data_IF_076321618894
#
_entry.id   IF_076321618894
#
_cell.length_a   1.000
_cell.length_b   1.000
_cell.length_c   1.000
_cell.angle_alpha   90.00
_cell.angle_beta   90.00
_cell.angle_gamma   90.00
#
_symmetry.space_group_name_H-M   'P 1'
#
loop_
_entity.id
_entity.type
_entity.pdbx_description
1 polymer ?
#
# COMPACT_ATOMS: atom_id res chain seq x y z
N UNK A 1 -40.17 47.77 -17.95
CA UNK A 1 -41.09 48.26 -16.86
C UNK A 1 -41.83 47.02 -16.19
N UNK A 2 -41.52 47.33 -14.93
CA UNK A 2 -42.55 46.70 -13.82
C UNK A 2 -41.03 45.56 -13.38
N UNK A 3 -40.67 46.04 -12.49
CA UNK A 3 -41.10 45.36 -11.13
C UNK A 3 -40.18 44.29 -10.28
N UNK A 4 -39.30 44.66 -9.62
CA UNK A 4 -38.46 43.76 -8.65
C UNK A 4 -39.26 43.59 -7.52
N UNK A 5 -39.58 42.39 -7.16
CA UNK A 5 -40.14 42.28 -5.77
C UNK A 5 -38.92 41.72 -4.86
N UNK A 6 -39.08 43.21 -3.47
CA UNK A 6 -38.03 42.56 -2.37
C UNK A 6 -38.74 42.04 -1.15
N UNK A 7 -37.84 41.12 -0.82
CA UNK A 7 -38.37 40.48 0.11
C UNK A 7 -38.40 40.73 1.71
N UNK A 8 -39.28 40.67 2.38
CA UNK A 8 -39.33 41.43 3.53
C UNK A 8 -38.64 40.60 4.26
N UNK A 9 -38.22 41.85 5.30
CA UNK A 9 -37.39 41.67 6.53
C UNK A 9 -38.25 41.60 7.99
N UNK A 10 -38.44 40.41 8.81
CA UNK A 10 -38.93 40.29 9.87
C UNK A 10 -38.98 40.99 10.78
N UNK A 11 -39.48 41.75 11.68
CA UNK A 11 -39.20 42.87 12.65
C UNK A 11 -38.46 41.96 14.34
N UNK A 12 -37.00 42.56 14.58
CA UNK A 12 -36.64 41.90 15.58
C UNK A 12 -36.98 42.11 17.08
N UNK A 13 -37.04 40.76 18.11
CA UNK A 13 -37.99 41.23 19.03
C UNK A 13 -36.92 42.16 20.04
N UNK A 14 -37.73 42.85 20.66
CA UNK A 14 -37.48 44.18 21.71
C UNK A 14 -36.90 43.27 23.05
N UNK A 15 -36.04 43.62 23.64
CA UNK A 15 -35.33 43.38 24.48
C UNK A 15 -35.56 44.11 26.07
N UNK A 16 -36.51 43.55 26.67
CA UNK A 16 -36.86 44.15 27.61
C UNK A 16 -37.82 43.61 28.88
N UNK A 17 -37.34 42.67 29.89
CA UNK A 17 -37.85 42.67 31.35
C UNK A 17 -37.29 41.14 31.86
N UNK A 18 -36.24 41.38 32.96
CA UNK A 18 -36.70 40.66 34.11
C UNK A 18 -36.87 39.51 34.46
N UNK A 19 -35.81 38.41 34.96
CA UNK A 19 -35.83 37.43 35.89
C UNK A 19 -34.81 37.29 36.68
N UNK A 20 -34.75 37.70 37.66
CA UNK A 20 -33.51 37.46 38.80
C UNK A 20 -33.89 36.57 39.88
N UNK A 21 -33.45 35.26 39.18
CA UNK A 21 -33.08 34.29 40.50
C UNK A 21 -31.50 34.12 40.77
N UNK A 22 -31.48 34.36 41.89
CA UNK A 22 -30.01 34.72 42.94
C UNK A 22 -29.79 32.80 42.94
N UNK A 23 -29.27 31.99 42.51
CA UNK A 23 -28.91 31.00 43.27
C UNK A 23 -27.40 30.53 42.67
N UNK A 24 -26.05 30.33 43.66
CA UNK A 24 -24.91 29.92 42.93
C UNK A 24 -23.87 30.51 42.37
N UNK A 25 -23.38 31.35 42.99
CA UNK A 25 -21.98 31.80 42.19
C UNK A 25 -21.00 30.77 41.58
N UNK A 26 -20.90 29.88 40.59
CA UNK A 26 -20.38 29.19 39.95
C UNK A 26 -19.88 29.92 39.07
N UNK A 27 -18.73 30.09 39.04
CA UNK A 27 -17.84 31.57 38.28
C UNK A 27 -17.80 30.62 36.77
N UNK A 28 -18.38 31.06 35.77
CA UNK A 28 -18.81 30.61 34.04
C UNK A 28 -17.49 30.20 33.46
N UNK A 29 -16.94 31.39 34.42
CA UNK A 29 -15.28 31.24 33.51
C UNK A 29 -14.33 29.84 34.01
N UNK A 30 -14.37 29.62 35.36
CA UNK A 30 -13.42 28.37 35.95
C UNK A 30 -14.43 27.10 35.35
N UNK A 31 -15.70 27.03 35.04
CA UNK A 31 -16.01 25.82 34.88
C UNK A 31 -15.65 25.54 33.13
N UNK A 32 -15.70 26.81 32.35
CA UNK A 32 -15.03 26.86 31.00
C UNK A 32 -13.60 26.31 30.86
N UNK A 33 -12.76 26.54 32.36
CA UNK A 33 -11.39 26.55 32.03
C UNK A 33 -11.19 24.93 32.30
N UNK A 34 -11.87 24.43 33.17
CA UNK A 34 -11.89 23.52 33.71
C UNK A 34 -12.49 22.17 33.22
N UNK A 35 -13.64 22.23 32.02
CA UNK A 35 -14.05 21.67 31.02
C UNK A 35 -13.20 21.87 29.54
N UNK A 36 -12.59 23.24 29.52
CA UNK A 36 -11.70 23.14 28.30
C UNK A 36 -10.00 22.27 28.99
N UNK A 37 -9.72 22.41 30.17
CA UNK A 37 -8.70 21.32 30.60
C UNK A 37 -8.72 20.05 30.44
N UNK A 38 -10.38 19.72 31.13
CA UNK A 38 -11.04 18.17 30.79
C UNK A 38 -10.91 17.65 29.44
N UNK A 39 -10.78 18.58 28.44
CA UNK A 39 -11.08 18.29 26.81
C UNK A 39 -9.34 17.73 26.34
N UNK A 40 -8.88 19.02 26.75
CA UNK A 40 -7.54 18.53 26.59
C UNK A 40 -6.66 17.56 27.35
N UNK A 41 -7.13 17.33 28.55
CA UNK A 41 -6.23 15.61 28.93
C UNK A 41 -7.02 14.86 28.20
N UNK A 42 -8.47 14.29 27.98
CA UNK A 42 -9.15 13.79 27.07
C UNK A 42 -8.45 13.07 25.70
N UNK A 43 -8.35 14.34 24.63
CA UNK A 43 -7.42 14.62 23.68
C UNK A 43 -5.89 14.02 23.82
N UNK A 44 -4.76 14.74 24.53
CA UNK A 44 -3.65 14.09 25.31
C UNK A 44 -3.79 12.78 25.22
N UNK A 45 -4.63 12.02 25.82
CA UNK A 45 -4.46 10.68 26.65
C UNK A 45 -4.69 9.62 25.15
N UNK A 46 -4.92 9.83 24.45
CA UNK A 46 -4.95 9.38 23.06
C UNK A 46 -3.61 9.45 22.45
N UNK A 47 -2.80 8.34 22.21
CA UNK A 47 -1.52 8.05 22.34
C UNK A 47 -1.02 8.52 21.09
N UNK A 48 -0.07 8.87 20.71
CA UNK A 48 0.39 8.86 19.13
C UNK A 48 0.32 7.76 18.43
N UNK A 49 0.56 6.81 18.82
CA UNK A 49 0.23 5.69 18.05
C UNK A 49 -1.09 5.51 17.86
N UNK A 50 -1.92 5.53 19.12
CA UNK A 50 -3.97 5.66 18.12
C UNK A 50 -3.68 6.56 17.28
N UNK A 51 -3.41 7.85 17.37
CA UNK A 51 -3.61 8.65 16.12
C UNK A 51 -3.71 8.24 14.88
N UNK A 52 -2.30 7.80 14.98
CA UNK A 52 -0.64 6.99 14.01
C UNK A 52 -2.14 5.75 13.01
N UNK A 53 -2.42 5.09 13.83
CA UNK A 53 -3.07 3.76 13.55
C UNK A 53 -4.48 4.61 13.23
N UNK A 54 -4.97 5.56 13.23
CA UNK A 54 -6.74 5.97 13.10
C UNK A 54 -6.14 6.80 11.58
N UNK A 55 -5.12 6.94 11.09
CA UNK A 55 -4.75 7.38 10.19
C UNK A 55 -4.27 6.40 9.04
N UNK A 56 -3.74 5.46 9.50
CA UNK A 56 -3.40 4.77 8.37
C UNK A 56 -4.49 3.63 8.11
N UNK A 57 -5.25 3.41 9.50
CA UNK A 57 -6.95 3.18 9.07
C UNK A 57 -8.12 3.81 7.98
N UNK A 58 -7.75 5.43 8.02
CA UNK A 58 -8.36 6.17 7.13
C UNK A 58 -8.05 5.81 5.99
N UNK A 59 -6.91 6.07 5.43
CA UNK A 59 -6.14 5.79 4.13
C UNK A 59 -6.43 4.36 3.50
N UNK A 60 -6.38 3.09 4.61
CA UNK A 60 -6.62 1.75 4.33
C UNK A 60 -8.00 1.67 3.73
N UNK A 61 -8.86 2.07 4.99
CA UNK A 61 -10.55 2.56 4.43
C UNK A 61 -10.35 3.23 3.12
N UNK A 62 -9.67 4.00 2.79
CA UNK A 62 -9.84 4.75 1.27
C UNK A 62 -9.21 3.73 0.13
N UNK A 63 -8.99 3.16 0.79
CA UNK A 63 -8.30 1.66 0.02
C UNK A 63 -9.41 1.11 -0.41
N UNK A 64 -10.59 0.19 0.73
CA UNK A 64 -11.63 -0.40 0.06
C UNK A 64 -12.70 0.36 -0.55
N UNK A 65 -12.55 1.91 -0.48
CA UNK A 65 -13.91 2.74 -0.92
C UNK A 65 -13.90 2.69 -2.32
N UNK A 66 -12.39 2.90 -2.87
CA UNK A 66 -12.06 2.48 -4.58
C UNK A 66 -12.66 1.20 -5.00
N UNK A 67 -13.55 0.69 -4.73
CA UNK A 67 -14.30 -0.79 -5.07
C UNK A 67 -13.89 -1.13 -6.57
N UNK A 68 -14.32 -0.02 -7.30
CA UNK A 68 -14.04 -0.07 -8.92
C UNK A 68 -12.58 -0.35 -9.39
N UNK A 69 -11.42 0.46 -8.69
CA UNK A 69 -9.80 0.40 -9.00
C UNK A 69 -9.26 -1.14 -8.80
N UNK A 70 -9.81 -1.49 -7.20
CA UNK A 70 -9.31 -2.92 -7.15
C UNK A 70 -9.79 -3.73 -8.26
N UNK A 71 -11.29 -4.30 -8.30
CA UNK A 71 -11.68 -4.68 -9.43
C UNK A 71 -11.11 -4.84 -10.82
N UNK A 72 -10.74 -4.07 -11.07
CA UNK A 72 -10.05 -3.47 -12.50
C UNK A 72 -8.80 -4.53 -11.91
N UNK A 73 -7.87 -3.48 -11.24
CA UNK A 73 -6.42 -4.40 -11.17
C UNK A 73 -6.69 -5.64 -10.94
N UNK A 74 -7.46 -6.37 -10.34
CA UNK A 74 -7.70 -7.66 -9.66
C UNK A 74 -8.20 -8.37 -11.33
N UNK A 75 -9.53 -7.72 -11.97
CA UNK A 75 -9.60 -8.07 -13.33
C UNK A 75 -8.00 -8.33 -14.59
N UNK A 76 -7.39 -7.39 -14.20
CA UNK A 76 -6.20 -7.37 -15.29
C UNK A 76 -5.22 -8.80 -14.92
N UNK A 77 -4.88 -8.84 -13.79
CA UNK A 77 -4.14 -9.68 -13.41
C UNK A 77 -5.10 -11.42 -13.47
N UNK A 78 -6.47 -11.26 -12.78
CA UNK A 78 -6.67 -12.73 -13.58
C UNK A 78 -6.85 -12.78 -15.09
N UNK A 79 -7.22 -12.11 -15.69
CA UNK A 79 -6.72 -11.92 -17.66
C UNK A 79 -5.28 -12.07 -17.75
N UNK A 80 -4.97 -11.71 -17.38
CA UNK A 80 -3.05 -12.31 -17.07
C UNK A 80 -2.97 -13.64 -16.91
N UNK A 81 -3.35 -14.36 -15.66
CA UNK A 81 -2.95 -15.94 -15.53
C UNK A 81 -4.17 -16.63 -16.35
N UNK A 82 -5.45 -16.30 -17.20
CA UNK A 82 -6.50 -16.86 -17.86
C UNK A 82 -5.23 -16.88 -19.22
N UNK A 83 -4.93 -15.99 -19.88
CA UNK A 83 -4.40 -15.90 -20.86
C UNK A 83 -3.36 -16.95 -21.00
N UNK A 84 -2.37 -16.87 -19.69
CA UNK A 84 -0.95 -17.77 -19.72
C UNK A 84 -1.50 -19.07 -19.41
N UNK A 85 -2.73 -19.37 -18.79
CA UNK A 85 -3.43 -21.06 -18.66
C UNK A 85 -3.70 -21.19 -19.85
N UNK A 86 -4.32 -20.66 -20.70
CA UNK A 86 -5.73 -20.86 -22.08
C UNK A 86 -4.56 -21.02 -23.10
N UNK A 87 -4.00 -19.96 -23.08
CA UNK A 87 -2.90 -19.69 -24.31
C UNK A 87 -1.46 -19.86 -24.56
N UNK A 88 -0.66 -19.64 -23.55
CA UNK A 88 0.66 -20.13 -23.17
C UNK A 88 1.33 -21.72 -22.99
N UNK A 89 -0.37 -21.86 -21.78
CA UNK A 89 0.13 -23.67 -21.61
C UNK A 89 0.04 -24.17 -22.77
N UNK A 90 -0.78 -24.09 -23.79
CA UNK A 90 -0.76 -24.80 -25.01
C UNK A 90 0.52 -24.76 -25.81
N UNK A 91 0.92 -23.26 -25.94
CA UNK A 91 1.95 -22.92 -27.15
C UNK A 91 3.17 -23.28 -26.74
N UNK A 92 3.79 -23.36 -25.04
CA UNK A 92 5.04 -23.98 -24.59
C UNK A 92 5.16 -25.38 -24.37
N UNK A 93 5.28 -26.64 -25.01
CA UNK A 93 4.95 -27.75 -24.59
C UNK A 93 6.49 -27.80 -23.46
N UNK A 94 7.71 -26.88 -23.11
CA UNK A 94 8.46 -27.34 -21.97
C UNK A 94 8.40 -27.45 -20.51
N UNK A 95 8.38 -28.09 -20.28
CA UNK A 95 8.31 -28.48 -18.14
C UNK A 95 9.47 -27.41 -17.99
N UNK A 96 9.42 -26.38 -17.31
CA UNK A 96 10.34 -25.74 -16.40
C UNK A 96 10.42 -26.31 -15.10
N UNK A 97 11.53 -26.84 -15.01
CA UNK A 97 11.55 -27.83 -13.70
C UNK A 97 10.82 -28.50 -13.03
N UNK A 98 10.02 -29.26 -14.10
CA UNK A 98 9.17 -30.11 -13.82
C UNK A 98 7.41 -29.58 -13.74
N UNK A 99 7.40 -28.08 -13.70
CA UNK A 99 5.82 -27.70 -13.68
C UNK A 99 5.78 -26.99 -15.07
N UNK A 100 4.61 -27.18 -15.16
CA UNK A 100 3.86 -25.87 -16.20
C UNK A 100 4.17 -24.96 -16.18
N UNK A 101 3.95 -24.11 -17.58
CA UNK A 101 4.51 -22.84 -17.23
C UNK A 101 3.53 -22.05 -16.50
N UNK A 102 1.84 -22.46 -16.42
CA UNK A 102 0.83 -21.30 -15.85
C UNK A 102 1.24 -21.73 -14.09
N UNK A 103 1.43 -23.03 -13.43
CA UNK A 103 1.87 -23.29 -12.48
C UNK A 103 3.19 -22.17 -12.18
N UNK A 104 4.18 -22.07 -13.33
CA UNK A 104 5.08 -21.42 -12.85
C UNK A 104 4.98 -19.97 -12.52
N UNK A 105 3.94 -19.32 -13.42
CA UNK A 105 3.33 -17.82 -13.64
C UNK A 105 2.58 -17.35 -13.16
N UNK A 106 1.86 -18.56 -12.04
CA UNK A 106 0.70 -17.79 -11.84
C UNK A 106 1.06 -17.46 -9.96
N UNK A 107 2.27 -18.12 -9.66
CA UNK A 107 2.71 -17.14 -7.88
C UNK A 107 3.43 -15.97 -8.39
N UNK A 108 3.78 -16.09 -9.72
CA UNK A 108 4.64 -14.48 -9.98
C UNK A 108 3.64 -13.17 -10.35
N UNK A 109 2.47 -13.87 -11.00
CA UNK A 109 1.53 -12.59 -11.10
C UNK A 109 0.96 -12.04 -9.45
N UNK A 110 0.86 -13.37 -8.73
CA UNK A 110 0.76 -12.77 -7.23
C UNK A 110 1.54 -11.95 -6.63
N UNK A 111 2.43 -12.07 -7.02
CA UNK A 111 3.98 -10.77 -6.43
C UNK A 111 3.56 -9.70 -7.39
N UNK A 112 3.98 -9.95 -8.76
CA UNK A 112 3.51 -8.42 -9.42
C UNK A 112 1.93 -8.00 -8.70
N UNK A 113 1.04 -8.49 -8.86
CA UNK A 113 -0.01 -7.89 -8.27
C UNK A 113 0.11 -6.90 -6.76
N UNK A 114 0.75 -7.57 -5.51
CA UNK A 114 1.68 -7.12 -4.75
C UNK A 114 2.26 -5.98 -4.59
N UNK A 115 3.27 -5.88 -5.73
CA UNK A 115 4.36 -4.53 -6.39
C UNK A 115 3.05 -3.54 -6.97
N UNK A 116 2.08 -3.62 -7.87
CA UNK A 116 1.06 -3.01 -8.35
C UNK A 116 0.14 -2.28 -6.84
N UNK A 117 -0.09 -3.12 -5.96
CA UNK A 117 -0.77 -2.46 -5.28
C UNK A 117 0.13 -1.81 -3.85
N UNK A 118 1.22 -2.07 -3.70
CA UNK A 118 2.48 -1.25 -2.73
C UNK A 118 2.32 0.02 -3.94
N UNK A 119 2.99 -0.06 -4.92
CA UNK A 119 3.04 1.39 -5.88
C UNK A 119 2.07 2.35 -5.64
N UNK A 120 0.71 1.44 -5.74
CA UNK A 120 -0.39 2.55 -5.80
C UNK A 120 -0.72 3.24 -4.58
N UNK A 121 0.33 3.10 -3.01
CA UNK A 121 0.11 4.03 -2.00
C UNK A 121 0.59 5.52 -2.55
N UNK A 122 1.63 5.06 -3.31
CA UNK A 122 2.87 6.42 -3.91
C UNK A 122 1.76 7.30 -4.57
N UNK A 123 1.15 6.65 -5.43
CA UNK A 123 0.30 7.45 -6.09
C UNK A 123 -1.00 8.37 -4.89
N UNK A 124 -1.16 7.82 -3.90
CA UNK A 124 -2.35 8.30 -2.88
C UNK A 124 -1.18 9.34 -2.51
N UNK A 125 0.06 9.55 -1.85
CA UNK A 125 0.99 10.14 -1.19
C UNK A 125 1.10 11.85 -1.75
N UNK A 126 1.72 11.00 -3.39
CA UNK A 126 1.52 12.09 -4.45
C UNK A 126 0.28 13.15 -4.47
N UNK A 127 -0.84 12.36 -4.56
CA UNK A 127 -2.28 13.65 -4.75
C UNK A 127 -2.27 14.14 -3.04
N UNK A 128 -2.15 13.48 -1.97
CA UNK A 128 -2.26 14.73 -0.52
C UNK A 128 -1.23 15.07 -0.83
N UNK A 129 -0.21 15.07 -1.15
CA UNK A 129 0.83 16.20 -1.65
C UNK A 129 0.36 17.77 -1.64
N UNK A 130 0.13 17.07 -3.53
CA UNK A 130 -0.56 18.18 -4.18
C UNK A 130 -2.02 18.63 -3.85
N UNK A 131 -2.63 18.13 -3.47
CA UNK A 131 -3.92 18.85 -2.69
C UNK A 131 -3.62 19.58 -1.83
N UNK A 132 -2.70 19.71 -0.59
CA UNK A 132 -2.32 20.59 0.46
C UNK A 132 -2.68 19.46 1.82
N UNK A 133 -3.32 18.15 1.41
CA UNK A 133 -3.30 17.37 2.53
C UNK A 133 -2.68 17.03 3.54
N UNK A 134 -1.72 16.97 2.97
CA UNK A 134 -0.22 17.14 4.50
C UNK A 134 0.29 18.23 5.02
N UNK A 135 0.27 19.54 3.99
CA UNK A 135 -0.07 20.67 4.47
C UNK A 135 -1.17 20.98 5.94
N UNK A 136 -2.24 20.75 5.55
CA UNK A 136 -3.15 20.50 6.81
C UNK A 136 -2.66 19.75 7.98
N UNK A 137 -2.37 18.19 7.73
CA UNK A 137 -1.48 17.44 8.73
C UNK A 137 -0.45 17.91 9.33
N UNK A 138 0.34 18.43 8.41
CA UNK A 138 1.60 19.45 9.58
C UNK A 138 1.43 20.37 10.55
N UNK A 139 -0.31 21.22 10.41
CA UNK A 139 -0.38 22.28 11.32
C UNK A 139 -1.12 21.52 12.47
N UNK A 140 -1.53 20.42 12.80
CA UNK A 140 -1.80 19.11 13.91
C UNK A 140 -0.73 19.00 14.31
N UNK A 141 -0.71 19.09 16.10
CA UNK A 141 0.12 18.51 16.58
C UNK A 141 0.32 16.95 16.22
N UNK A 142 0.96 16.42 15.14
CA UNK A 142 1.63 15.11 14.74
C UNK A 142 3.00 14.84 13.91
N UNK A 143 3.55 14.18 14.19
CA UNK A 143 4.91 14.13 14.23
C UNK A 143 4.92 13.53 13.04
N UNK A 144 5.96 14.14 11.82
CA UNK A 144 6.20 13.94 10.50
C UNK A 144 6.63 12.44 10.28
N UNK A 145 7.35 11.86 11.19
CA UNK A 145 8.17 10.71 11.10
C UNK A 145 6.81 9.57 11.70
N UNK A 146 5.56 9.98 12.43
CA UNK A 146 4.35 9.32 12.24
C UNK A 146 3.62 9.20 11.00
N UNK A 147 3.87 10.09 9.98
CA UNK A 147 2.97 10.48 9.19
C UNK A 147 3.19 9.95 7.97
N UNK A 148 4.84 9.15 7.98
CA UNK A 148 5.67 8.57 7.83
C UNK A 148 5.47 6.90 7.35
N UNK A 149 5.08 6.38 8.99
CA UNK A 149 4.78 5.41 9.33
C UNK A 149 3.64 4.59 9.02
N UNK A 150 2.35 5.42 8.89
CA UNK A 150 1.55 5.17 8.62
C UNK A 150 1.36 4.87 7.51
N UNK A 151 1.66 5.84 6.17
CA UNK A 151 1.62 5.85 5.00
C UNK A 151 1.99 4.52 4.31
N UNK A 152 3.61 3.98 4.99
CA UNK A 152 4.29 2.45 4.71
C UNK A 152 3.69 1.22 5.42
N UNK A 153 2.87 1.67 6.34
CA UNK A 153 2.07 0.55 6.83
C UNK A 153 0.61 -0.02 5.76
N UNK A 154 0.21 1.31 5.55
CA UNK A 154 -1.41 1.04 4.92
C UNK A 154 -0.97 0.85 3.36
N UNK A 155 0.27 1.01 2.96
CA UNK A 155 0.51 0.22 1.67
C UNK A 155 0.89 -1.15 1.55
N UNK A 156 1.64 -0.75 2.56
CA UNK A 156 1.89 -2.74 2.81
C UNK A 156 0.81 -3.44 3.53
N UNK A 157 -0.35 -3.10 4.11
CA UNK A 157 -1.36 -3.75 4.11
C UNK A 157 -2.47 -3.71 2.47
N UNK A 158 -2.70 -2.63 2.18
CA UNK A 158 -2.90 -2.58 1.02
C UNK A 158 -2.18 -4.03 -0.04
N UNK A 159 -1.21 -3.74 -0.12
CA UNK A 159 -0.11 -4.60 -1.14
C UNK A 159 -0.75 -6.07 -0.62
N UNK A 160 -0.86 -6.55 0.74
CA UNK A 160 -1.31 -8.30 1.39
C UNK A 160 -3.03 -8.33 0.85
N UNK A 161 -3.50 -7.08 1.22
CA UNK A 161 -5.16 -7.24 1.06
C UNK A 161 -5.64 -7.58 -0.83
N UNK A 162 -4.48 -7.00 -1.72
CA UNK A 162 -4.96 -7.12 -2.89
C UNK A 162 -4.06 -8.51 -3.27
N UNK A 163 -2.57 -9.03 -2.60
CA UNK A 163 -2.06 -10.04 -3.36
C UNK A 163 -2.61 -11.17 -2.61
N UNK A 164 -3.13 -11.01 -1.23
CA UNK A 164 -4.04 -12.36 -0.80
C UNK A 164 -5.17 -12.36 -1.39
N UNK A 165 -6.05 -11.55 -1.79
CA UNK A 165 -7.28 -12.02 -3.27
C UNK A 165 -6.81 -12.56 -4.19
N UNK A 166 -5.38 -12.25 -5.12
CA UNK A 166 -5.41 -12.66 -5.88
C UNK A 166 -4.54 -14.32 -5.40
N UNK A 167 -3.99 -14.44 -3.98
CA UNK A 167 -3.34 -15.84 -4.02
C UNK A 167 -4.59 -16.57 -3.95
N UNK A 168 -5.89 -16.38 -3.25
CA UNK A 168 -6.71 -17.14 -3.67
C UNK A 168 -7.65 -17.55 -4.93
N UNK A 169 -7.76 -16.61 -5.25
CA UNK A 169 -7.69 -16.70 -7.14
C UNK A 169 -6.71 -17.72 -7.39
N UNK A 170 -5.89 -17.58 -7.48
CA UNK A 170 -4.64 -18.24 -7.79
C UNK A 170 -5.13 -19.67 -7.57
N UNK A 171 -4.94 -20.29 -6.35
CA UNK A 171 -5.51 -21.27 -6.17
C UNK A 171 -6.83 -21.88 -6.65
N UNK A 172 -7.64 -20.87 -6.72
CA UNK A 172 -9.10 -21.51 -7.18
C UNK A 172 -8.89 -21.72 -8.98
N UNK A 173 -8.64 -21.01 -9.37
CA UNK A 173 -8.00 -21.24 -10.78
C UNK A 173 -6.54 -22.53 -11.53
N UNK A 174 -5.72 -22.42 -10.14
CA UNK A 174 -5.13 -23.75 -10.74
C UNK A 174 -5.80 -25.06 -9.82
N UNK A 175 -6.70 -24.96 -9.35
CA UNK A 175 -7.70 -26.00 -8.90
C UNK A 175 -8.33 -26.46 -10.14
N UNK A 176 -8.66 -25.82 -10.84
CA UNK A 176 -9.55 -25.96 -12.00
C UNK A 176 -8.92 -26.38 -13.28
N UNK A 177 -7.72 -25.39 -13.96
CA UNK A 177 -6.97 -25.42 -14.34
C UNK A 177 -6.08 -26.07 -14.87
N UNK A 178 -5.22 -26.75 -13.64
CA UNK A 178 -3.88 -26.62 -13.23
C UNK A 178 -3.73 -28.32 -13.19
N UNK A 179 -2.85 -29.06 -13.74
CA UNK A 179 -2.70 -30.52 -13.65
C UNK A 179 -2.59 -31.12 -12.76
N UNK A 180 -1.86 -30.50 -11.61
CA UNK A 180 -1.52 -31.16 -10.38
C UNK A 180 -2.35 -30.39 -9.30
N UNK A 181 -3.38 -31.31 -8.16
CA UNK A 181 -3.62 -31.01 -7.10
C UNK A 181 -2.57 -30.25 -6.55
N UNK A 182 -3.18 -29.23 -5.25
CA UNK A 182 -2.16 -28.49 -4.48
C UNK A 182 -2.56 -29.55 -3.44
N UNK A 183 -1.39 -29.50 -2.57
CA UNK A 183 -1.15 -30.20 -1.48
C UNK A 183 -1.76 -28.77 -0.25
N UNK A 184 -2.25 -29.30 0.82
CA UNK A 184 -2.91 -28.79 1.77
C UNK A 184 -1.85 -28.11 2.50
N UNK A 185 -1.04 -28.69 2.44
CA UNK A 185 0.31 -28.15 3.26
C UNK A 185 0.56 -26.70 2.78
N UNK A 186 0.47 -26.87 1.47
CA UNK A 186 0.76 -25.44 0.64
C UNK A 186 0.38 -24.47 0.77
N UNK A 187 -1.47 -24.52 1.65
CA UNK A 187 -1.67 -23.18 1.90
C UNK A 187 -1.50 -22.76 3.21
N UNK A 188 -0.50 -23.82 4.30
CA UNK A 188 -0.31 -23.27 5.53
C UNK A 188 0.88 -22.74 5.05
N UNK A 189 1.59 -22.82 4.03
CA UNK A 189 2.94 -22.32 4.06
C UNK A 189 2.51 -21.05 2.99
N UNK A 190 1.54 -21.00 2.53
CA UNK A 190 1.05 -19.55 2.35
C UNK A 190 1.12 -18.16 3.07
N UNK A 191 0.03 -19.05 3.66
CA UNK A 191 0.07 -18.22 5.04
C UNK A 191 1.08 -17.47 6.12
N UNK A 192 2.43 -18.44 6.23
CA UNK A 192 2.98 -18.29 6.99
C UNK A 192 4.58 -16.98 6.05
N UNK A 193 3.77 -16.90 4.56
CA UNK A 193 4.66 -16.01 4.11
C UNK A 193 3.98 -14.54 4.14
N UNK A 194 2.99 -14.64 4.42
CA UNK A 194 2.29 -13.19 4.57
C UNK A 194 2.59 -12.26 5.33
N UNK A 195 3.74 -12.30 5.99
CA UNK A 195 4.69 -10.95 6.81
C UNK A 195 5.63 -10.90 6.62
N UNK A 196 6.92 -11.54 5.46
CA UNK A 196 7.52 -11.50 4.09
C UNK A 196 6.97 -10.80 3.38
N UNK A 197 5.83 -11.04 2.47
CA UNK A 197 5.32 -10.46 1.53
C UNK A 197 4.52 -9.01 2.08
N UNK A 198 4.49 -8.79 3.38
CA UNK A 198 4.36 -6.99 4.17
C UNK A 198 5.08 -6.80 4.09
N UNK A 199 6.33 -7.05 4.51
CA UNK A 199 7.56 -6.58 4.84
C UNK A 199 8.13 -6.07 3.33
N UNK A 200 7.90 -7.10 2.03
CA UNK A 200 8.02 -6.61 0.43
C UNK A 200 7.27 -5.60 -0.01
N UNK A 201 5.83 -5.63 0.33
CA UNK A 201 4.91 -4.49 0.21
C UNK A 201 5.52 -3.16 0.83
N UNK A 202 5.87 -3.05 2.13
CA UNK A 202 6.11 -2.05 3.07
C UNK A 202 7.34 -1.38 2.35
N UNK A 203 8.11 -2.27 1.63
CA UNK A 203 9.56 -1.70 0.64
C UNK A 203 9.34 -0.96 -0.04
N UNK A 204 8.17 -1.64 -1.20
CA UNK A 204 7.68 -1.18 -2.60
C UNK A 204 6.90 0.25 -2.65
N UNK A 205 5.80 0.57 -1.43
CA UNK A 205 5.50 1.31 -0.78
C UNK A 205 6.14 2.29 -0.17
N UNK A 206 7.21 2.31 0.53
CA UNK A 206 8.18 3.31 0.87
C UNK A 206 9.14 3.98 -0.46
N UNK A 207 8.97 3.23 -1.08
CA UNK A 207 9.89 3.11 -2.37
C UNK A 207 9.29 4.20 -3.53
N UNK A 208 8.01 4.07 -3.69
CA UNK A 208 6.56 4.45 -4.53
C UNK A 208 6.38 6.00 -3.74
N UNK A 209 6.42 6.37 -2.35
CA UNK A 209 6.50 7.37 -1.63
C UNK A 209 7.73 8.20 -1.72
N UNK A 210 8.70 7.75 -1.97
CA UNK A 210 9.89 8.11 -2.26
C UNK A 210 9.90 8.86 -3.56
N UNK A 211 9.40 8.57 -4.34
CA UNK A 211 9.03 9.20 -5.89
C UNK A 211 8.07 9.98 -5.70
N UNK A 212 6.76 9.80 -5.42
CA UNK A 212 6.07 10.39 -5.26
C UNK A 212 6.10 12.35 -4.67
N UNK A 213 7.24 11.75 -3.20
CA UNK A 213 7.41 12.74 -3.28
C UNK A 213 9.01 13.75 -3.58
N UNK A 214 9.54 12.94 -4.48
CA UNK A 214 10.16 14.39 -5.80
C UNK A 214 9.47 14.57 -6.59
N UNK A 215 8.25 14.00 -7.03
CA UNK A 215 7.05 14.34 -8.25
C UNK A 215 6.41 15.59 -8.06
N UNK A 216 7.08 16.69 -8.63
CA UNK A 216 6.25 17.88 -8.85
C UNK A 216 5.26 17.78 -9.51
N UNK A 217 4.94 17.03 -10.67
CA UNK A 217 3.75 16.41 -11.72
C UNK A 217 3.55 15.09 -11.72
N UNK A 218 1.75 15.44 -12.19
CA UNK A 218 1.10 13.84 -12.20
C UNK A 218 2.04 13.04 -13.10
N UNK A 219 2.45 13.20 -14.22
CA UNK A 219 2.77 13.05 -15.02
C UNK A 219 4.18 12.29 -14.95
N UNK A 220 5.09 12.99 -14.36
CA UNK A 220 6.27 12.53 -14.05
C UNK A 220 6.18 11.50 -12.77
N UNK A 221 5.13 11.51 -12.21
CA UNK A 221 4.63 10.54 -10.99
C UNK A 221 4.81 8.85 -11.46
N UNK A 222 3.95 9.11 -12.86
CA UNK A 222 3.52 7.87 -13.44
C UNK A 222 5.19 7.36 -14.18
N UNK A 223 5.59 8.05 -14.73
CA UNK A 223 6.90 7.60 -15.57
C UNK A 223 7.85 7.23 -14.44
N UNK A 224 8.06 7.72 -13.09
CA UNK A 224 9.02 6.96 -12.13
C UNK A 224 8.33 6.03 -11.67
N UNK A 225 7.18 5.67 -11.62
CA UNK A 225 5.70 4.44 -11.38
C UNK A 225 6.70 3.15 -11.90
N UNK A 226 5.96 3.75 -13.74
CA UNK A 226 6.65 2.63 -14.47
C UNK A 226 7.69 2.48 -14.85
N UNK A 227 8.85 3.35 -14.66
CA UNK A 227 10.52 2.97 -14.64
C UNK A 227 10.78 2.01 -13.74
N UNK A 228 10.16 2.20 -12.62
CA UNK A 228 10.79 0.99 -11.22
C UNK A 228 9.33 0.01 -11.76
N UNK A 229 8.63 0.13 -11.95
CA UNK A 229 8.08 -1.43 -12.73
C UNK A 229 8.56 -2.31 -13.62
N UNK A 230 9.13 -1.31 -14.69
CA UNK A 230 9.69 -1.73 -15.93
C UNK A 230 11.32 -2.66 -15.47
N UNK A 231 11.71 -1.78 -14.35
CA UNK A 231 13.00 -2.11 -13.99
C UNK A 231 13.30 -3.04 -13.16
N UNK A 232 12.04 -3.38 -11.71
CA UNK A 232 12.40 -4.53 -11.33
C UNK A 232 11.43 -5.35 -11.49
N UNK A 233 10.54 -5.85 -12.35
CA UNK A 233 9.71 -6.91 -13.00
C UNK A 233 10.38 -7.37 -13.43
N UNK A 234 10.64 -6.32 -15.32
CA UNK A 234 11.38 -7.33 -16.42
C UNK A 234 12.38 -7.57 -15.47
N UNK A 235 13.71 -7.20 -15.23
CA UNK A 235 14.56 -7.91 -14.30
C UNK A 235 14.25 -9.19 -13.85
N UNK A 236 13.34 -9.38 -12.74
CA UNK A 236 12.79 -10.77 -12.15
C UNK A 236 12.49 -11.47 -12.63
N UNK A 237 12.59 -12.85 -11.98
CA UNK A 237 12.53 -14.20 -12.64
C UNK A 237 11.05 -14.72 -12.37
N UNK A 238 9.94 -13.50 -12.30
CA UNK A 238 8.72 -13.65 -12.51
C UNK A 238 8.16 -14.04 -13.54
N UNK A 239 8.58 -13.54 -14.52
CA UNK A 239 7.79 -14.06 -16.31
C UNK A 239 9.29 -15.25 -16.92
N UNK A 240 10.34 -15.50 -16.60
CA UNK A 240 11.47 -16.27 -16.77
C UNK A 240 11.87 -16.84 -15.80
N UNK A 241 12.53 -18.24 -15.92
CA UNK A 241 13.01 -18.84 -14.98
C UNK A 241 14.80 -18.36 -14.64
N UNK A 242 15.27 -18.42 -13.91
CA UNK A 242 16.82 -18.51 -13.38
C UNK A 242 17.51 -18.99 -14.39
N UNK A 243 17.45 -20.18 -15.08
CA UNK A 243 18.31 -20.79 -16.11
C UNK A 243 18.45 -20.07 -17.49
N UNK A 244 17.10 -19.62 -17.89
CA UNK A 244 16.38 -18.94 -18.87
C UNK A 244 17.35 -17.57 -18.84
N UNK A 245 17.22 -16.76 -17.88
CA UNK A 245 17.50 -15.30 -17.80
C UNK A 245 19.69 -15.73 -18.14
N UNK A 246 20.01 -16.43 -17.05
CA UNK A 246 21.83 -16.77 -17.43
C UNK A 246 21.96 -16.80 -18.35
N UNK A 247 21.42 -18.08 -19.36
CA UNK A 247 21.36 -18.24 -20.91
C UNK A 247 21.90 -17.31 -22.06
N UNK A 248 20.53 -16.24 -21.79
CA UNK A 248 20.49 -15.38 -22.58
C UNK A 248 20.85 -14.02 -22.12
N UNK A 249 21.30 -13.45 -20.83
CA UNK A 249 21.67 -12.42 -20.36
C UNK A 249 23.44 -12.06 -19.91
N UNK A 250 24.24 -11.00 -19.57
CA UNK A 250 25.02 -10.83 -19.05
C UNK A 250 25.20 -11.40 -17.83
N UNK A 251 26.12 -11.98 -17.31
CA UNK A 251 26.14 -12.20 -16.02
C UNK A 251 25.86 -11.77 -14.47
N UNK A 252 26.46 -10.21 -14.92
CA UNK A 252 26.11 -9.22 -13.87
C UNK A 252 24.61 -8.99 -13.89
N UNK A 253 23.58 -9.10 -15.00
CA UNK A 253 22.16 -8.83 -15.05
C UNK A 253 21.18 -9.98 -14.16
N UNK A 254 22.08 -11.72 -14.67
CA UNK A 254 21.77 -12.49 -13.80
C UNK A 254 21.69 -12.78 -12.39
N UNK A 255 22.70 -11.83 -12.13
CA UNK A 255 22.71 -11.97 -10.54
C UNK A 255 21.84 -11.35 -9.73
N UNK A 256 21.42 -9.97 -10.58
CA UNK A 256 20.85 -8.82 -9.99
C UNK A 256 19.53 -9.89 -10.22
N UNK A 257 19.04 -10.30 -10.99
CA UNK A 257 17.47 -10.73 -10.93
C UNK A 257 17.66 -12.01 -9.88
N UNK A 258 18.59 -12.66 -9.62
CA UNK A 258 18.53 -13.87 -8.73
C UNK A 258 18.05 -13.24 -7.35
N UNK A 259 18.53 -11.94 -6.68
CA UNK A 259 18.46 -11.16 -5.49
C UNK A 259 17.44 -10.04 -5.82
N UNK A 260 16.66 -9.89 -6.86
CA UNK A 260 15.78 -9.25 -6.63
C UNK A 260 14.61 -9.48 -5.64
N UNK A 261 14.34 -8.72 -4.81
CA UNK A 261 13.00 -9.15 -3.80
C UNK A 261 11.65 -9.60 -4.57
N UNK A 262 11.48 -9.12 -5.67
CA UNK A 262 10.53 -9.91 -6.23
C UNK A 262 10.46 -11.38 -6.49
N UNK A 263 11.69 -11.80 -7.21
CA UNK A 263 12.22 -13.14 -7.91
C UNK A 263 11.95 -13.96 -6.10
N UNK A 264 12.84 -13.53 -5.30
CA UNK A 264 12.81 -14.11 -4.48
C UNK A 264 11.27 -14.69 -3.62
N UNK A 265 10.57 -13.64 -3.64
CA UNK A 265 8.96 -13.67 -3.30
C UNK A 265 8.49 -15.35 -3.97
N UNK A 266 8.51 -14.51 -5.41
CA UNK A 266 7.85 -15.39 -6.58
C UNK A 266 8.48 -17.53 -6.70
N UNK A 267 9.59 -17.13 -6.14
CA UNK A 267 10.44 -17.75 -5.75
C UNK A 267 9.76 -18.94 -4.59
N UNK A 268 9.83 -18.82 -3.47
CA UNK A 268 9.50 -19.57 -2.31
C UNK A 268 7.69 -19.25 -2.72
N UNK A 269 7.18 -18.48 -3.16
CA UNK A 269 5.51 -19.32 -3.74
C UNK A 269 5.37 -20.33 -4.42
N UNK A 270 6.28 -20.32 -5.31
CA UNK A 270 5.95 -21.37 -6.54
C UNK A 270 6.70 -22.46 -5.82
N UNK A 271 7.67 -22.69 -5.04
CA UNK A 271 8.55 -23.76 -4.66
C UNK A 271 7.52 -24.57 -3.40
N UNK A 272 7.03 -23.79 -2.57
CA UNK A 272 6.72 -23.82 -0.87
C UNK A 272 4.62 -23.87 -1.40
N UNK A 273 4.14 -22.32 -1.53
CA UNK A 273 2.75 -22.45 -1.60
C UNK A 273 2.28 -23.51 -2.91
N UNK A 274 2.95 -23.39 -3.48
CA UNK A 274 2.34 -23.82 -4.65
C UNK A 274 2.76 -25.61 -5.02
N UNK A 275 4.12 -25.97 -4.97
CA UNK A 275 4.97 -27.02 -5.03
C UNK A 275 4.47 -27.59 -3.93
N UNK A 276 4.62 -27.16 -2.61
CA UNK A 276 4.26 -27.99 -1.35
C UNK A 276 5.19 -28.33 -0.68
N UNK A 277 6.61 -27.55 -1.27
CA UNK A 277 8.01 -28.36 -0.48
C UNK A 277 7.90 -27.16 0.68
N UNK A 278 9.51 -28.26 1.56
CA UNK A 278 9.08 -27.57 3.04
C UNK A 278 10.10 -25.86 3.01
N UNK A 279 9.63 -25.02 3.61
CA UNK A 279 10.41 -23.63 3.52
C UNK A 279 11.78 -23.74 3.98
N UNK A 280 12.68 -23.11 2.77
CA UNK A 280 13.71 -22.57 2.98
C UNK A 280 13.68 -21.72 3.64
N UNK A 281 14.64 -21.68 5.01
CA UNK A 281 14.87 -20.56 6.01
C UNK A 281 15.72 -19.76 4.94
N UNK A 282 16.87 -20.13 4.21
CA UNK A 282 17.79 -19.70 3.75
C UNK A 282 17.13 -18.21 2.54
N UNK A 283 16.22 -18.87 2.05
CA UNK A 283 14.97 -18.10 0.78
C UNK A 283 14.35 -16.79 2.03
N UNK A 284 14.06 -17.32 3.01
CA UNK A 284 13.37 -16.16 3.65
C UNK A 284 14.15 -15.46 4.28
N UNK A 285 15.21 -15.32 4.89
CA UNK A 285 15.94 -14.46 5.55
C UNK A 285 16.86 -14.08 3.95
N UNK A 286 16.94 -14.34 2.82
CA UNK A 286 17.64 -13.58 1.49
C UNK A 286 16.42 -12.91 1.43
N UNK A 287 14.66 -12.84 0.99
CA UNK A 287 13.80 -11.85 0.69
C UNK A 287 13.43 -11.13 2.16
N UNK A 288 14.02 -11.13 3.54
CA UNK A 288 13.93 -9.93 4.73
C UNK A 288 15.29 -9.44 4.39
N UNK A 289 16.14 -10.03 4.06
CA UNK A 289 17.92 -8.78 4.13
C UNK A 289 17.31 -8.08 2.69
N UNK A 290 16.46 -8.77 1.77
CA UNK A 290 16.56 -7.55 0.37
C UNK A 290 15.38 -6.47 0.36
N UNK A 291 14.15 -6.80 1.01
CA UNK A 291 13.13 -6.22 1.78
C UNK A 291 13.39 -5.25 2.67
N UNK A 292 14.14 -5.51 3.50
CA UNK A 292 14.59 -4.68 4.83
C UNK A 292 15.06 -3.13 4.39
N UNK A 293 16.12 -3.47 3.62
CA UNK A 293 16.91 -2.26 3.64
C UNK A 293 16.32 -1.33 2.28
N UNK A 294 15.06 -1.77 1.54
CA UNK A 294 14.40 -0.84 0.61
C UNK A 294 13.23 -0.31 1.06
N UNK A 295 12.89 -0.85 2.34
CA UNK A 295 11.77 -0.24 3.27
C UNK A 295 12.46 1.12 4.00
N UNK A 296 13.48 0.39 4.48
CA UNK A 296 14.04 1.66 5.24
C UNK A 296 15.23 3.15 4.71
N UNK A 297 15.25 2.39 3.55
CA UNK A 297 15.57 3.72 2.39
C UNK A 297 14.54 4.17 2.12
N UNK A 298 13.49 3.71 1.55
CA UNK A 298 11.91 4.38 1.09
C UNK A 298 11.50 5.46 2.28
N UNK A 299 11.41 4.94 3.57
CA UNK A 299 10.95 5.81 4.37
C UNK A 299 11.65 6.57 5.06
N UNK A 300 13.02 6.51 4.97
CA UNK A 300 14.26 7.44 5.26
C UNK A 300 14.37 8.54 4.56
N UNK A 301 13.98 8.60 2.82
CA UNK A 301 14.28 9.03 1.91
C UNK A 301 12.65 10.14 1.97
N UNK A 302 12.02 9.69 1.92
CA UNK A 302 10.21 10.01 2.20
C UNK A 302 10.54 11.23 3.83
N UNK A 303 10.86 10.60 4.69
CA UNK A 303 10.88 11.62 6.05
C UNK A 303 11.70 12.78 5.86
N UNK A 304 13.20 12.57 5.21
CA UNK A 304 13.79 13.63 4.69
C UNK A 304 12.65 14.59 3.56
N UNK A 305 12.55 14.58 3.42
CA UNK A 305 11.04 15.33 2.27
C UNK A 305 10.38 15.92 2.79
N UNK A 306 9.50 15.42 3.48
CA UNK A 306 8.65 15.68 4.51
C UNK A 306 9.45 17.25 5.70
N UNK A 307 10.40 16.29 6.07
CA UNK A 307 11.10 17.54 6.75
C UNK A 307 11.70 19.12 6.22
N UNK A 308 11.84 18.84 4.81
CA UNK A 308 12.22 19.51 3.86
C UNK A 308 11.03 20.72 3.68
N UNK A 309 10.01 19.91 3.44
CA UNK A 309 8.49 20.80 2.95
C UNK A 309 8.34 22.02 4.20
N UNK A 310 8.34 20.92 5.65
CA UNK A 310 8.06 21.62 7.43
C UNK A 310 8.77 22.93 7.12
N UNK A 311 10.21 22.42 6.43
CA UNK A 311 11.13 23.83 6.94
C UNK A 311 10.60 25.22 5.84
N UNK A 312 10.75 24.73 4.34
CA UNK A 312 10.73 26.08 3.46
C UNK A 312 8.51 26.19 4.18
N UNK A 313 7.90 25.18 5.33
CA UNK A 313 6.41 25.97 5.09
C UNK A 313 6.32 27.37 6.55
N UNK A 314 7.31 27.58 6.64
CA UNK A 314 7.62 28.57 7.85
C UNK A 314 7.19 29.53 7.09
N UNK A 315 6.32 30.75 7.08
CA UNK A 315 6.49 32.06 6.58
C UNK A 315 7.64 32.77 7.68
#
# INVERSE_FOLDING_TARGET
>A
MGLRLRPEIPPQPNPGRRGRHRSGSRNPLLERKNSRQGHRRRESSMSQLSRLVHIARTDFSYFFRTKWLMAVLISLSLSDMLVVGLVYGRLIPTKFAGLTYFQFLVPGIVVVGLFSAATDTGRRIWLALREGVVQYYLTLPIRTGGLVGAYIISGGLGGIVYSGALLVIAYVALSFLGPTAIPVQGILYALVLIPFLFVLATGIAGLAAFFASVSRRGEMYWVYAQALQVSMVTISTVFYPAQTIARYLPAPIATIAEYNPLSLAAGILRDSAFAGNPLDTSALTNLLATSLPLAALGAFAYWIILRTIRLKGKP
#
